data_IF_696161615392
#
_entry.id   IF_696161615392
#
_cell.length_a   1.000
_cell.length_b   1.000
_cell.length_c   1.000
_cell.angle_alpha   90.00
_cell.angle_beta   90.00
_cell.angle_gamma   90.00
#
_symmetry.space_group_name_H-M   'P 1'
#
loop_
_entity.id
_entity.type
_entity.pdbx_description
1 polymer ?
#
# COMPACT_ATOMS: atom_id res chain seq x y z
N UNK A 1 11.42 51.62 -18.17
CA UNK A 1 12.12 50.47 -17.08
C UNK A 1 12.05 51.34 -16.08
N UNK A 2 11.41 50.80 -14.91
CA UNK A 2 11.35 51.19 -13.70
C UNK A 2 12.55 50.31 -13.06
N UNK A 3 13.18 50.30 -12.80
CA UNK A 3 13.98 49.71 -11.74
C UNK A 3 13.94 49.45 -10.08
N UNK A 4 13.24 48.28 -10.10
CA UNK A 4 12.50 47.68 -8.51
C UNK A 4 14.00 48.16 -7.56
N UNK A 5 13.26 49.26 -6.75
CA UNK A 5 14.60 49.67 -5.86
C UNK A 5 14.22 48.38 -4.81
N UNK A 6 15.14 47.50 -4.65
CA UNK A 6 15.74 46.69 -3.58
C UNK A 6 15.62 47.10 -2.12
N UNK A 7 14.62 46.49 -1.44
CA UNK A 7 14.19 46.99 0.15
C UNK A 7 15.32 46.85 0.48
N UNK A 8 15.92 47.61 1.61
CA UNK A 8 16.89 47.37 2.61
C UNK A 8 16.88 45.98 3.20
N UNK A 9 15.47 45.71 3.38
CA UNK A 9 15.34 44.24 4.43
C UNK A 9 15.67 43.36 3.28
N UNK A 10 15.60 43.31 2.37
CA UNK A 10 16.02 42.58 1.09
C UNK A 10 17.65 42.55 1.22
N UNK A 11 17.98 43.71 0.81
CA UNK A 11 19.37 44.13 1.09
C UNK A 11 20.39 43.36 1.93
N UNK A 12 19.76 43.66 3.48
CA UNK A 12 19.96 42.72 4.07
C UNK A 12 20.12 41.06 3.80
N UNK A 13 18.91 40.52 3.68
CA UNK A 13 18.90 39.06 3.69
C UNK A 13 20.23 38.57 2.44
N UNK A 14 20.31 39.72 1.34
CA UNK A 14 20.95 39.37 0.27
C UNK A 14 23.08 38.80 0.79
N UNK A 15 22.96 40.15 1.36
CA UNK A 15 24.50 40.42 2.28
C UNK A 15 24.33 39.32 3.16
N UNK A 16 23.71 39.07 3.91
CA UNK A 16 23.74 37.73 4.22
C UNK A 16 23.74 36.59 4.07
N UNK A 17 22.92 35.94 3.20
CA UNK A 17 23.61 34.79 2.34
C UNK A 17 24.90 34.95 1.77
N UNK A 18 25.09 36.42 0.99
CA UNK A 18 26.33 36.09 0.23
C UNK A 18 27.83 35.40 1.65
N UNK A 19 27.89 36.16 3.01
CA UNK A 19 28.98 36.23 3.87
C UNK A 19 28.31 34.80 4.50
N UNK A 20 27.37 34.46 4.98
CA UNK A 20 27.38 33.15 5.32
C UNK A 20 27.43 31.93 4.56
N UNK A 21 27.73 32.26 2.86
CA UNK A 21 28.25 31.02 2.20
C UNK A 21 29.46 31.05 2.17
N UNK A 22 30.45 32.20 2.36
CA UNK A 22 31.54 32.29 1.58
C UNK A 22 32.50 32.27 3.10
N UNK A 23 32.16 32.36 4.80
CA UNK A 23 32.67 32.41 5.72
C UNK A 23 32.19 31.69 7.11
N UNK A 24 31.45 31.00 6.53
CA UNK A 24 29.82 30.51 7.35
C UNK A 24 29.23 31.23 8.78
N UNK A 25 27.96 30.43 9.19
CA UNK A 25 27.32 31.56 10.09
C UNK A 25 27.97 32.17 11.15
N UNK A 26 28.87 31.29 11.85
CA UNK A 26 29.02 31.15 13.19
C UNK A 26 30.42 32.47 13.27
N UNK A 27 30.90 32.70 12.31
CA UNK A 27 32.46 33.70 11.98
C UNK A 27 31.49 35.06 11.07
N UNK A 28 30.52 35.36 10.34
CA UNK A 28 29.97 36.13 10.01
C UNK A 28 28.98 37.33 11.16
N UNK A 29 29.83 38.27 11.34
CA UNK A 29 29.64 39.40 12.35
C UNK A 29 28.07 40.40 11.73
N UNK A 30 27.11 40.51 12.49
CA UNK A 30 26.08 41.34 12.44
C UNK A 30 26.37 43.22 11.59
N UNK A 31 27.97 43.05 12.05
CA UNK A 31 28.48 44.26 11.73
C UNK A 31 28.95 44.29 9.92
N UNK A 32 29.06 43.42 9.77
CA UNK A 32 30.15 42.87 8.50
C UNK A 32 28.97 42.68 7.31
N UNK A 33 27.82 42.11 8.09
CA UNK A 33 26.57 42.15 6.87
C UNK A 33 25.96 43.31 7.19
N UNK A 34 25.78 44.36 7.93
CA UNK A 34 25.15 45.61 7.55
C UNK A 34 26.26 46.39 6.74
N UNK A 35 27.53 46.54 7.01
CA UNK A 35 28.51 47.04 6.17
C UNK A 35 28.26 46.36 4.41
N UNK A 36 28.18 45.54 4.10
CA UNK A 36 27.72 44.61 3.12
C UNK A 36 26.56 45.35 2.41
N UNK A 37 25.86 45.54 3.76
CA UNK A 37 24.31 45.79 2.53
C UNK A 37 24.03 47.18 2.80
N UNK A 38 25.34 48.02 2.94
CA UNK A 38 25.04 49.50 2.87
C UNK A 38 23.91 50.11 4.16
N UNK A 39 24.32 49.39 5.01
CA UNK A 39 23.28 50.07 6.11
C UNK A 39 23.76 50.36 7.60
N UNK A 40 23.54 51.14 8.23
CA UNK A 40 24.04 51.11 9.53
C UNK A 40 23.42 50.13 10.51
N UNK A 41 24.44 49.13 11.63
CA UNK A 41 24.12 47.51 12.05
C UNK A 41 22.48 48.03 12.80
N UNK A 42 22.17 49.24 13.64
CA UNK A 42 21.26 49.51 14.17
C UNK A 42 19.52 49.35 13.40
N UNK A 43 20.01 49.31 11.79
CA UNK A 43 19.02 49.06 10.61
C UNK A 43 18.57 47.49 10.93
N UNK A 44 20.05 47.32 10.91
CA UNK A 44 19.72 45.58 11.07
C UNK A 44 19.25 45.07 12.24
N UNK A 45 19.05 45.50 13.17
CA UNK A 45 18.42 44.93 14.72
C UNK A 45 16.95 45.69 14.62
N UNK A 46 16.59 46.48 13.64
CA UNK A 46 15.05 46.83 13.95
C UNK A 46 14.61 45.90 13.01
N UNK A 47 15.15 45.54 11.74
CA UNK A 47 14.88 44.68 10.70
C UNK A 47 14.18 43.20 11.44
N UNK A 48 14.95 42.67 12.17
CA UNK A 48 15.36 41.08 12.54
C UNK A 48 15.60 40.79 13.79
N UNK A 49 15.63 41.88 14.40
CA UNK A 49 15.77 41.89 16.45
C UNK A 49 17.57 41.24 16.25
N UNK A 50 17.87 40.16 15.83
CA UNK A 50 19.31 39.53 15.59
C UNK A 50 19.67 38.98 14.71
N UNK A 51 20.95 38.09 14.58
CA UNK A 51 21.56 37.85 13.80
C UNK A 51 20.81 36.73 13.27
N UNK A 52 20.24 35.49 14.57
CA UNK A 52 19.47 34.69 14.12
C UNK A 52 17.81 35.03 13.53
N UNK A 53 17.16 35.96 14.07
CA UNK A 53 16.20 36.39 13.12
C UNK A 53 16.49 36.89 11.43
N UNK A 54 17.67 37.46 11.27
CA UNK A 54 18.56 37.39 10.21
C UNK A 54 18.14 36.04 8.97
N UNK A 55 19.10 34.96 10.10
CA UNK A 55 19.42 33.80 9.38
C UNK A 55 18.03 33.53 8.92
N UNK A 56 16.94 33.78 10.08
CA UNK A 56 15.46 32.71 9.81
C UNK A 56 14.93 33.64 7.96
N UNK A 57 15.29 35.05 8.03
CA UNK A 57 14.39 35.95 7.15
C UNK A 57 15.10 35.23 5.74
N UNK A 58 16.40 34.94 6.08
CA UNK A 58 17.18 34.47 5.08
C UNK A 58 16.75 32.93 4.18
N UNK A 59 16.18 32.18 4.96
CA UNK A 59 15.70 30.68 4.84
C UNK A 59 14.38 31.41 4.22
N UNK A 60 13.82 31.98 5.25
CA UNK A 60 12.14 32.12 5.13
C UNK A 60 11.69 32.66 3.46
N UNK A 61 12.35 33.59 2.66
CA UNK A 61 12.20 35.17 2.16
C UNK A 61 12.61 34.85 1.26
N UNK A 62 14.34 34.04 0.57
CA UNK A 62 15.13 33.83 -0.51
C UNK A 62 14.10 33.37 -1.38
N UNK A 63 14.31 33.81 -2.28
CA UNK A 63 13.99 33.40 -3.85
C UNK A 63 14.44 31.95 -4.42
N UNK A 64 15.21 31.76 -3.88
CA UNK A 64 15.89 30.18 -3.55
C UNK A 64 14.89 29.14 -2.89
N UNK A 65 14.48 29.49 -2.29
CA UNK A 65 13.24 28.63 -1.41
C UNK A 65 12.11 28.98 -1.91
N UNK A 66 11.50 29.67 -2.25
CA UNK A 66 10.43 30.12 -2.46
C UNK A 66 9.83 29.16 -4.02
N UNK A 67 10.92 29.45 -5.03
CA UNK A 67 10.62 29.17 -6.88
C UNK A 67 10.55 27.39 -6.51
N UNK A 68 11.53 26.70 -5.53
CA UNK A 68 11.19 25.60 -5.11
C UNK A 68 9.99 24.93 -5.47
N UNK A 69 8.68 24.95 -4.75
CA UNK A 69 7.08 24.35 -5.04
C UNK A 69 6.83 24.31 -6.51
N UNK A 70 7.09 25.45 -7.29
CA UNK A 70 6.72 25.71 -8.73
C UNK A 70 7.99 25.14 -9.55
N UNK A 71 8.80 24.99 -9.37
CA UNK A 71 9.81 24.13 -10.18
C UNK A 71 9.61 22.28 -10.14
N UNK A 72 9.21 21.82 -8.82
CA UNK A 72 8.90 20.42 -8.84
C UNK A 72 7.61 20.49 -9.83
N UNK A 73 6.56 20.98 -9.61
CA UNK A 73 5.48 20.69 -10.47
C UNK A 73 5.60 20.68 -12.05
N UNK A 74 6.73 21.72 -12.69
CA UNK A 74 6.87 22.01 -14.00
C UNK A 74 7.79 20.56 -14.06
N UNK A 75 8.31 19.82 -13.65
CA UNK A 75 9.14 18.92 -13.39
C UNK A 75 8.18 17.60 -13.11
N UNK A 76 7.09 17.44 -12.59
CA UNK A 76 6.90 16.37 -12.45
C UNK A 76 5.34 16.06 -13.72
N UNK A 77 5.53 17.03 -14.45
CA UNK A 77 4.61 16.87 -15.87
C UNK A 77 6.23 16.14 -17.02
N UNK A 78 7.14 16.16 -16.61
CA UNK A 78 8.25 15.79 -17.48
C UNK A 78 8.96 14.53 -17.17
N UNK A 79 9.04 14.21 -16.21
CA UNK A 79 9.10 12.77 -15.62
C UNK A 79 9.02 11.69 -16.01
N UNK A 80 9.60 10.44 -16.42
CA UNK A 80 9.44 9.57 -17.11
C UNK A 80 8.87 8.19 -16.21
N UNK A 81 9.25 8.15 -15.10
CA UNK A 81 9.18 7.20 -14.27
C UNK A 81 9.10 8.11 -12.75
N UNK A 82 8.07 7.02 -11.58
CA UNK A 82 8.19 7.32 -10.17
C UNK A 82 9.58 7.01 -9.93
N UNK A 83 10.30 5.95 -10.03
CA UNK A 83 11.73 6.45 -9.89
C UNK A 83 12.62 7.42 -10.24
N UNK A 84 12.44 7.64 -11.53
CA UNK A 84 13.45 8.69 -11.97
C UNK A 84 13.15 10.13 -11.13
N UNK A 85 12.20 10.00 -11.05
CA UNK A 85 11.53 11.29 -9.87
C UNK A 85 11.75 11.75 -8.89
N UNK A 86 11.46 10.17 -8.17
CA UNK A 86 12.70 10.44 -6.78
C UNK A 86 13.99 10.66 -6.81
N UNK A 87 14.74 9.90 -7.87
CA UNK A 87 16.10 9.69 -8.29
C UNK A 87 16.82 11.40 -7.81
N UNK A 88 15.53 12.23 -9.44
CA UNK A 88 16.00 13.39 -9.31
C UNK A 88 15.78 14.59 -8.44
N UNK A 89 14.67 14.56 -7.93
CA UNK A 89 14.26 14.95 -6.69
C UNK A 89 15.50 15.28 -5.50
N UNK A 90 15.87 13.90 -5.01
CA UNK A 90 16.72 13.45 -4.45
C UNK A 90 18.43 13.97 -4.48
N UNK A 91 18.67 13.80 -6.11
CA UNK A 91 19.92 14.32 -6.13
C UNK A 91 20.49 15.77 -6.39
N UNK A 92 18.91 16.49 -6.55
CA UNK A 92 18.93 17.87 -7.04
C UNK A 92 18.28 18.73 -5.35
N UNK A 93 18.47 18.14 -4.59
CA UNK A 93 18.12 18.56 -3.23
C UNK A 93 18.76 18.54 -2.17
N UNK A 94 20.26 17.14 -2.50
CA UNK A 94 21.46 16.96 -2.11
C UNK A 94 21.98 18.39 -2.57
N UNK A 95 22.23 18.40 -3.48
CA UNK A 95 22.96 19.82 -4.50
C UNK A 95 22.93 20.79 -3.61
N UNK A 96 21.48 21.03 -3.95
CA UNK A 96 21.05 22.41 -3.17
C UNK A 96 21.11 22.39 -1.48
N UNK A 97 21.06 21.17 -0.54
CA UNK A 97 21.92 21.47 0.91
C UNK A 97 23.44 21.67 0.51
N UNK A 98 24.20 20.88 -0.21
CA UNK A 98 25.60 21.09 -0.27
C UNK A 98 25.75 22.73 -0.55
N UNK A 99 25.08 23.50 -1.07
CA UNK A 99 25.61 25.17 -1.67
C UNK A 99 25.05 25.66 0.10
N UNK A 100 24.73 24.88 1.14
CA UNK A 100 24.85 25.64 1.79
C UNK A 100 24.59 24.84 3.67
N UNK A 101 25.61 24.44 3.66
CA UNK A 101 26.16 23.39 4.55
C UNK A 101 25.88 24.06 6.30
N UNK A 102 26.55 25.14 6.48
CA UNK A 102 26.45 25.77 7.47
C UNK A 102 25.09 26.06 8.57
N UNK A 103 23.94 26.88 7.45
CA UNK A 103 22.85 26.59 7.64
C UNK A 103 22.10 25.37 7.98
N UNK A 104 22.52 24.02 7.16
CA UNK A 104 21.67 22.52 7.83
C UNK A 104 22.35 22.14 8.98
N UNK A 105 23.81 22.31 9.36
CA UNK A 105 24.91 22.22 10.72
C UNK A 105 23.81 23.19 11.55
N UNK A 106 23.49 24.84 11.45
CA UNK A 106 23.10 25.21 12.44
C UNK A 106 21.56 24.88 12.66
N UNK A 107 20.89 24.67 11.54
CA UNK A 107 19.49 24.08 12.31
C UNK A 107 19.31 22.64 12.72
N UNK A 108 20.07 21.60 12.49
CA UNK A 108 20.28 20.71 13.12
C UNK A 108 21.13 20.74 14.50
N UNK A 109 22.11 21.03 14.84
CA UNK A 109 22.91 20.99 15.58
C UNK A 109 22.37 22.38 16.87
N UNK A 110 21.90 23.52 16.45
CA UNK A 110 21.82 25.04 17.06
C UNK A 110 20.26 25.05 17.73
N UNK A 111 19.43 24.50 16.75
CA UNK A 111 17.78 24.49 17.05
C UNK A 111 17.28 24.73 18.26
N UNK A 112 17.83 24.08 19.78
CA UNK A 112 17.59 24.68 20.98
C UNK A 112 18.16 26.04 21.24
N UNK A 113 18.89 26.53 20.52
CA UNK A 113 19.37 28.19 20.95
C UNK A 113 18.23 29.21 20.25
N UNK A 114 17.49 29.22 19.76
CA UNK A 114 16.17 29.79 18.61
C UNK A 114 14.95 29.79 19.95
N UNK A 115 14.55 30.94 20.00
CA UNK A 115 13.47 31.25 20.51
C UNK A 115 12.10 30.54 20.48
N UNK A 116 10.90 30.15 21.13
CA UNK A 116 10.09 29.76 20.09
C UNK A 116 9.62 29.80 19.44
N UNK A 117 9.37 31.27 19.02
CA UNK A 117 8.72 31.85 17.44
C UNK A 117 9.57 31.54 16.72
N UNK A 118 11.05 31.49 16.60
CA UNK A 118 11.41 31.21 15.51
C UNK A 118 11.76 30.04 15.44
N UNK A 119 11.27 28.87 16.33
CA UNK A 119 11.13 27.44 16.15
C UNK A 119 9.94 27.35 15.17
N UNK A 120 9.03 27.74 15.66
CA UNK A 120 7.67 27.96 15.00
C UNK A 120 7.83 28.08 13.16
N UNK A 121 7.89 29.24 13.13
CA UNK A 121 8.54 29.71 12.03
C UNK A 121 9.15 28.92 11.07
N UNK A 122 10.51 28.22 11.48
CA UNK A 122 11.21 27.09 10.78
C UNK A 122 10.49 25.85 10.75
N UNK A 123 9.74 25.76 11.50
CA UNK A 123 8.27 24.28 11.49
C UNK A 123 7.24 24.37 10.45
N UNK A 124 6.64 25.55 10.35
CA UNK A 124 5.58 26.25 9.19
C UNK A 124 6.42 25.87 7.82
N UNK A 125 7.53 26.51 7.96
CA UNK A 125 8.20 26.69 6.45
C UNK A 125 8.55 25.33 6.03
N UNK A 126 9.25 24.22 6.65
CA UNK A 126 9.61 22.73 6.61
C UNK A 126 8.38 22.28 6.36
N UNK A 127 7.20 22.32 7.16
CA UNK A 127 5.65 21.50 6.81
C UNK A 127 5.36 21.96 5.43
N UNK A 128 5.26 23.43 5.03
CA UNK A 128 5.22 24.01 3.57
C UNK A 128 5.84 23.00 2.77
N UNK A 129 7.17 23.42 2.90
CA UNK A 129 7.84 22.79 1.92
C UNK A 129 7.72 21.36 1.54
N UNK A 130 7.47 20.96 2.77
CA UNK A 130 6.88 18.83 2.48
C UNK A 130 5.83 18.90 2.00
N UNK A 131 5.05 19.91 1.97
CA UNK A 131 3.50 19.67 1.43
C UNK A 131 3.84 19.79 -0.73
N UNK A 132 4.86 20.17 -0.88
CA UNK A 132 4.83 20.52 -2.45
C UNK A 132 6.01 19.27 -2.39
N UNK A 133 6.85 18.64 -1.88
CA UNK A 133 7.18 17.32 -2.10
C UNK A 133 6.16 16.09 -2.33
N UNK A 134 5.40 16.21 -1.19
CA UNK A 134 4.11 15.42 -1.14
C UNK A 134 2.85 15.32 -2.25
N UNK A 135 2.64 16.74 -2.73
CA UNK A 135 1.93 17.04 -4.18
C UNK A 135 3.28 16.70 -5.57
N UNK A 136 4.43 16.68 -5.29
CA UNK A 136 4.99 16.21 -6.34
C UNK A 136 4.61 14.83 -6.61
N UNK A 137 5.30 13.98 -5.41
CA UNK A 137 5.20 12.62 -5.58
C UNK A 137 3.75 11.98 -6.11
N UNK A 138 2.78 12.80 -5.62
CA UNK A 138 1.24 12.46 -5.99
C UNK A 138 0.57 12.30 -6.86
N UNK A 139 1.08 13.38 -7.65
CA UNK A 139 1.06 13.61 -9.24
C UNK A 139 1.74 12.49 -10.08
N UNK A 140 2.90 12.25 -9.33
CA UNK A 140 3.44 11.00 -10.17
C UNK A 140 3.19 9.58 -10.40
N UNK A 141 2.90 9.49 -8.79
CA UNK A 141 2.15 8.32 -8.56
C UNK A 141 0.34 7.65 -9.25
N UNK A 142 -0.54 9.02 -9.50
CA UNK A 142 -1.04 8.93 -9.54
C UNK A 142 -1.15 8.91 -11.53
N UNK A 143 -0.31 9.56 -11.86
CA UNK A 143 -0.23 9.07 -13.52
C UNK A 143 0.21 7.58 -13.96
N UNK A 144 1.06 7.15 -12.88
CA UNK A 144 1.48 5.81 -13.06
C UNK A 144 0.83 4.99 -12.72
N UNK A 145 -0.52 5.16 -11.78
CA UNK A 145 -1.66 4.34 -11.18
C UNK A 145 -0.74 3.54 -10.40
N UNK A 146 0.01 3.77 -9.38
CA UNK A 146 1.02 3.14 -8.45
C UNK A 146 -0.31 3.42 -7.05
N UNK A 147 -0.41 2.34 -5.92
CA UNK A 147 -0.75 2.51 -4.55
C UNK A 147 0.61 2.62 -3.95
N UNK A 148 0.31 3.67 -2.70
CA UNK A 148 1.47 3.51 -1.84
C UNK A 148 0.82 2.80 -0.75
N UNK A 149 1.74 2.23 0.43
CA UNK A 149 1.40 1.50 1.85
C UNK A 149 1.48 2.57 2.39
N UNK A 150 2.00 3.81 2.43
CA UNK A 150 2.43 4.66 3.28
C UNK A 150 0.92 6.19 2.87
N UNK A 151 0.84 7.05 3.32
CA UNK A 151 0.48 8.28 3.21
C UNK A 151 1.55 9.09 1.95
N UNK A 152 1.34 9.95 1.29
CA UNK A 152 2.27 10.46 0.71
C UNK A 152 3.05 11.46 1.40
N UNK A 153 2.51 11.89 2.11
CA UNK A 153 2.91 13.31 3.22
C UNK A 153 3.97 12.62 3.81
N UNK A 154 3.55 11.43 4.46
CA UNK A 154 4.35 10.72 5.26
C UNK A 154 6.06 10.24 4.57
N UNK A 155 5.81 9.88 3.30
CA UNK A 155 6.76 9.59 2.47
C UNK A 155 7.27 10.62 2.04
N UNK A 156 7.22 11.89 1.80
CA UNK A 156 7.72 13.18 1.41
C UNK A 156 8.66 13.67 2.83
N UNK A 157 8.15 13.53 4.24
CA UNK A 157 8.58 13.85 5.53
C UNK A 157 9.77 13.10 5.65
N UNK A 158 9.59 11.07 5.54
CA UNK A 158 10.80 10.48 5.76
C UNK A 158 11.93 10.60 4.45
N UNK A 159 11.60 11.09 3.16
CA UNK A 159 12.59 11.20 2.10
C UNK A 159 13.31 12.52 2.62
N UNK A 160 12.88 13.61 2.85
CA UNK A 160 13.18 14.71 3.59
C UNK A 160 14.35 14.47 4.77
N UNK A 161 13.65 13.85 5.49
CA UNK A 161 14.38 13.17 6.75
C UNK A 161 15.64 13.19 6.79
N UNK A 162 15.66 11.98 5.11
CA UNK A 162 16.97 11.24 5.09
C UNK A 162 18.25 11.50 4.18
N UNK A 163 17.58 12.80 3.54
CA UNK A 163 18.09 13.60 2.65
C UNK A 163 19.25 14.33 3.71
N UNK A 164 18.64 14.92 4.66
CA UNK A 164 18.82 16.04 5.75
C UNK A 164 19.63 15.24 6.31
N UNK A 165 19.11 13.95 7.45
CA UNK A 165 20.89 13.19 7.94
C UNK A 165 21.85 12.42 7.19
N UNK A 166 21.36 12.45 5.58
CA UNK A 166 22.76 12.49 5.01
C UNK A 166 23.73 13.94 4.96
N UNK A 167 23.13 14.76 4.10
CA UNK A 167 24.08 16.31 4.36
C UNK A 167 24.61 16.62 5.84
N UNK A 168 23.24 16.15 6.84
CA UNK A 168 23.93 16.84 7.95
C UNK A 168 25.65 16.02 8.66
N UNK A 169 25.91 14.35 8.34
CA UNK A 169 26.25 13.75 8.46
C UNK A 169 27.77 13.90 7.90
N UNK A 170 27.79 14.17 6.10
CA UNK A 170 28.16 14.34 5.52
C UNK A 170 28.90 15.70 5.60
N UNK A 171 28.48 16.79 6.45
CA UNK A 171 29.14 17.95 6.59
C UNK A 171 29.83 18.00 7.85
N UNK A 172 29.51 17.53 8.46
CA UNK A 172 29.99 17.09 10.13
C UNK A 172 31.49 16.26 9.82
N UNK A 173 31.09 15.38 9.45
CA UNK A 173 32.34 14.09 9.51
C UNK A 173 33.42 14.40 8.58
N UNK A 174 33.47 14.77 7.24
CA UNK A 174 34.31 15.33 6.09
C UNK A 174 34.54 14.09 5.33
N UNK A 175 33.73 13.10 6.30
CA UNK A 175 34.62 11.94 5.67
C UNK A 175 33.33 10.83 5.10
N UNK A 176 33.34 9.88 4.36
CA UNK A 176 32.31 9.21 3.77
C UNK A 176 32.77 8.12 3.97
N UNK A 177 32.17 7.31 5.46
CA UNK A 177 31.97 6.43 5.81
C UNK A 177 31.24 5.09 5.84
N UNK A 178 29.81 6.01 5.61
CA UNK A 178 28.41 5.28 6.27
C UNK A 178 28.03 4.12 4.44
N UNK A 179 28.61 5.36 3.14
CA UNK A 179 28.13 4.70 2.09
C UNK A 179 29.44 4.77 1.11
N UNK A 180 29.49 3.76 -0.09
CA UNK A 180 30.89 4.30 -0.74
C UNK A 180 30.95 5.14 -1.80
N UNK A 181 29.47 6.03 -1.89
CA UNK A 181 29.06 7.00 -2.94
C UNK A 181 28.11 7.40 -2.86
N UNK A 182 27.64 9.04 -3.28
CA UNK A 182 26.33 9.56 -3.13
C UNK A 182 25.58 8.77 -3.39
N UNK A 183 25.63 8.57 -5.14
CA UNK A 183 24.91 7.30 -6.16
C UNK A 183 24.55 6.22 -5.39
N UNK A 184 25.17 5.22 -4.09
CA UNK A 184 24.60 4.25 -3.71
C UNK A 184 23.77 4.85 -2.78
N UNK A 185 23.94 5.42 -2.07
CA UNK A 185 22.97 5.87 -0.94
C UNK A 185 21.65 6.49 -1.49
N UNK A 186 21.62 7.18 -2.67
CA UNK A 186 20.69 7.20 -3.47
C UNK A 186 19.71 5.94 -4.38
N UNK A 187 20.70 5.23 -4.98
CA UNK A 187 20.06 4.13 -5.16
C UNK A 187 19.17 3.25 -4.28
N UNK A 188 19.68 3.09 -3.07
CA UNK A 188 19.23 2.60 -1.93
C UNK A 188 18.20 2.98 -1.36
N UNK A 189 18.37 4.52 -1.35
CA UNK A 189 16.69 5.31 -1.00
C UNK A 189 15.78 5.28 -1.72
N UNK A 190 15.95 5.54 -2.74
CA UNK A 190 14.74 5.44 -4.06
C UNK A 190 14.13 3.42 -3.58
N UNK A 191 15.13 2.70 -3.96
CA UNK A 191 14.61 0.81 -3.72
C UNK A 191 13.80 1.02 -2.42
N UNK A 192 14.21 1.64 -1.29
CA UNK A 192 13.53 1.59 0.10
C UNK A 192 12.02 2.09 -0.63
N UNK A 193 11.62 2.98 -0.96
CA UNK A 193 10.58 4.00 -1.35
C UNK A 193 9.55 3.22 -2.50
N UNK A 194 10.55 2.76 -3.59
CA UNK A 194 9.46 2.05 -4.71
C UNK A 194 9.50 0.70 -3.64
N UNK A 195 10.04 0.04 -3.15
CA UNK A 195 9.25 -1.12 -2.47
C UNK A 195 7.72 -0.96 -1.29
N UNK A 196 7.94 0.88 -1.09
CA UNK A 196 6.28 1.42 -0.58
C UNK A 196 5.76 1.15 -1.55
N UNK A 197 6.01 1.42 -3.04
CA UNK A 197 4.65 1.26 -3.80
C UNK A 197 4.95 0.36 -4.43
N UNK A 198 3.53 -0.12 -4.58
CA UNK A 198 2.60 -1.33 -5.66
C UNK A 198 2.26 -0.41 -6.81
N UNK A 199 2.30 -0.93 -8.01
CA UNK A 199 1.74 -0.92 -9.25
C UNK A 199 0.14 -0.87 -8.58
N UNK A 200 -0.72 -0.54 -9.23
CA UNK A 200 -2.32 -0.83 -8.60
C UNK A 200 -2.59 -2.56 -9.42
N UNK A 201 -1.61 -3.50 -8.35
CA UNK A 201 -2.79 -4.46 -8.70
C UNK A 201 -4.17 -4.09 -8.64
N UNK A 202 -4.73 -4.48 -9.40
CA UNK A 202 -6.33 -4.51 -9.93
C UNK A 202 -6.33 -4.88 -9.23
N UNK A 203 -6.87 -4.03 -8.16
CA UNK A 203 -7.69 -4.68 -6.79
C UNK A 203 -8.68 -5.58 -7.64
N UNK A 204 -8.16 -6.99 -7.23
CA UNK A 204 -9.19 -7.77 -7.97
C UNK A 204 -10.35 -8.22 -7.16
N UNK A 205 -11.41 -7.39 -8.02
CA UNK A 205 -12.58 -7.42 -8.09
C UNK A 205 -13.38 -8.36 -7.31
N UNK A 206 -13.92 -8.57 -6.59
CA UNK A 206 -14.19 -9.70 -5.91
C UNK A 206 -15.42 -9.78 -6.62
N UNK A 207 -15.80 -10.91 -7.33
CA UNK A 207 -16.73 -11.47 -7.97
C UNK A 207 -17.70 -12.71 -7.36
N UNK A 208 -18.00 -12.85 -6.28
CA UNK A 208 -18.81 -13.93 -5.69
C UNK A 208 -20.22 -14.48 -6.49
N UNK A 209 -20.26 -15.76 -6.35
CA UNK A 209 -21.42 -16.11 -7.35
C UNK A 209 -22.50 -15.84 -6.89
N UNK A 210 -23.99 -15.56 -7.62
CA UNK A 210 -25.19 -15.49 -6.72
C UNK A 210 -25.48 -16.87 -6.09
N UNK A 211 -26.49 -16.93 -5.63
CA UNK A 211 -27.18 -18.61 -4.84
C UNK A 211 -27.61 -19.43 -6.22
N UNK A 212 -28.70 -18.67 -6.80
CA UNK A 212 -29.32 -19.73 -7.92
C UNK A 212 -28.21 -20.03 -8.69
N UNK A 213 -27.43 -19.72 -9.39
CA UNK A 213 -25.93 -20.07 -10.62
C UNK A 213 -25.06 -21.03 -9.81
N UNK A 214 -25.08 -20.75 -8.31
CA UNK A 214 -24.02 -21.59 -7.15
C UNK A 214 -24.71 -23.34 -7.45
N UNK A 215 -26.17 -22.92 -7.14
CA UNK A 215 -26.89 -24.14 -7.11
C UNK A 215 -27.35 -24.95 -8.27
N UNK A 216 -27.59 -23.89 -9.31
CA UNK A 216 -26.93 -24.51 -10.60
C UNK A 216 -25.84 -25.46 -11.26
N UNK A 217 -24.96 -24.67 -10.72
CA UNK A 217 -23.20 -25.83 -10.50
C UNK A 217 -23.59 -27.14 -10.03
N UNK A 218 -24.08 -26.86 -8.57
CA UNK A 218 -24.01 -28.57 -8.04
C UNK A 218 -24.40 -29.40 -8.38
N UNK A 219 -26.04 -28.50 -9.07
CA UNK A 219 -27.07 -29.61 -9.64
C UNK A 219 -26.93 -30.63 -11.06
N UNK A 220 -25.54 -29.70 -11.80
CA UNK A 220 -24.82 -30.23 -12.90
C UNK A 220 -23.85 -31.08 -12.48
N UNK A 221 -23.06 -30.60 -12.02
CA UNK A 221 -22.02 -31.64 -11.33
C UNK A 221 -22.72 -32.93 -10.77
N UNK A 222 -23.69 -32.72 -10.08
CA UNK A 222 -24.84 -34.33 -9.40
C UNK A 222 -25.13 -35.32 -10.76
N UNK A 223 -25.63 -34.20 -11.34
CA UNK A 223 -26.12 -35.19 -13.01
C UNK A 223 -24.88 -35.70 -13.89
N UNK A 224 -23.73 -35.51 -14.04
CA UNK A 224 -22.29 -35.47 -14.52
C UNK A 224 -21.98 -37.05 -13.88
N UNK A 225 -21.87 -36.91 -12.45
CA UNK A 225 -20.97 -37.98 -11.68
C UNK A 225 -20.85 -37.65 -10.51
N UNK A 226 -20.81 -39.02 -9.15
CA UNK A 226 -20.89 -38.31 -7.62
C UNK A 226 -19.57 -38.04 -7.12
N UNK A 227 -18.35 -37.87 -8.55
CA UNK A 227 -17.16 -37.37 -8.07
C UNK A 227 -16.97 -35.86 -8.06
N UNK A 228 -17.68 -35.50 -9.32
CA UNK A 228 -17.80 -34.06 -9.93
C UNK A 228 -18.70 -33.09 -8.90
N UNK A 229 -20.46 -34.28 -8.13
CA UNK A 229 -20.85 -33.65 -7.24
C UNK A 229 -20.24 -33.59 -5.85
N UNK A 230 -18.98 -34.45 -5.66
CA UNK A 230 -18.54 -34.33 -4.01
C UNK A 230 -17.37 -33.09 -4.29
N UNK A 231 -16.15 -32.98 -5.45
CA UNK A 231 -15.29 -31.50 -5.42
C UNK A 231 -16.29 -30.16 -5.68
N UNK A 232 -17.05 -30.11 -6.41
CA UNK A 232 -18.43 -28.96 -6.33
C UNK A 232 -18.75 -28.19 -4.84
N UNK A 233 -19.55 -29.36 -4.36
CA UNK A 233 -19.66 -29.27 -3.01
C UNK A 233 -18.22 -28.28 -2.06
N UNK A 234 -16.76 -29.67 -2.19
CA UNK A 234 -15.65 -29.20 -1.48
C UNK A 234 -15.60 -27.36 -1.32
N UNK A 235 -15.58 -27.03 -3.13
CA UNK A 235 -15.13 -25.68 -3.62
C UNK A 235 -15.72 -24.89 -2.86
N UNK A 236 -17.32 -24.88 -3.01
CA UNK A 236 -18.07 -24.24 -2.48
C UNK A 236 -18.46 -24.28 -0.83
N UNK A 237 -18.35 -25.24 -0.33
CA UNK A 237 -18.18 -25.62 1.17
C UNK A 237 -16.58 -25.14 2.33
N UNK A 238 -15.75 -24.90 2.00
CA UNK A 238 -14.80 -24.72 2.14
C UNK A 238 -13.56 -23.57 1.95
N UNK A 239 -13.83 -23.20 0.56
CA UNK A 239 -13.34 -21.69 0.10
C UNK A 239 -11.78 -22.27 0.18
N UNK A 240 -11.31 -23.52 0.20
CA UNK A 240 -9.72 -24.00 -0.32
C UNK A 240 -10.35 -23.92 -1.78
N UNK A 241 -8.78 -23.43 -2.44
CA UNK A 241 -8.13 -23.64 -3.70
C UNK A 241 -8.36 -24.98 -4.21
N UNK A 242 -8.06 -24.88 -5.92
CA UNK A 242 -7.87 -26.01 -6.78
C UNK A 242 -6.65 -26.61 -6.19
N UNK A 243 -5.63 -25.86 -6.10
CA UNK A 243 -4.06 -26.67 -5.37
C UNK A 243 -4.68 -26.97 -3.97
N UNK A 244 -5.19 -26.68 -3.21
CA UNK A 244 -5.53 -26.69 -2.01
C UNK A 244 -6.37 -28.74 -1.57
N UNK A 245 -6.97 -28.41 -2.54
CA UNK A 245 -7.58 -29.41 -2.76
C UNK A 245 -6.91 -30.63 -3.83
N UNK A 246 -6.46 -30.68 -4.36
CA UNK A 246 -5.16 -31.38 -5.51
C UNK A 246 -4.40 -32.40 -4.55
N UNK A 247 -4.31 -31.58 -3.26
CA UNK A 247 -2.94 -31.86 -2.44
C UNK A 247 -3.69 -32.35 -1.23
N UNK A 248 -5.48 -32.84 -1.06
CA UNK A 248 -5.86 -33.34 0.18
C UNK A 248 -5.81 -35.19 -0.07
N UNK A 249 -5.19 -35.16 1.32
CA UNK A 249 -5.50 -36.63 1.57
C UNK A 249 -6.59 -37.61 2.26
N UNK A 250 -6.89 -38.26 2.25
CA UNK A 250 -8.29 -38.72 3.27
C UNK A 250 -7.55 -39.16 4.22
N UNK A 251 -6.49 -38.94 4.64
CA UNK A 251 -6.20 -38.86 6.26
C UNK A 251 -5.98 -37.83 6.56
N UNK A 252 -6.13 -36.71 6.49
CA UNK A 252 -6.39 -35.09 6.33
C UNK A 252 -8.13 -35.11 6.74
N UNK A 253 -9.18 -35.50 7.04
CA UNK A 253 -10.51 -35.70 7.05
C UNK A 253 -10.90 -35.72 8.81
N UNK A 254 -11.32 -34.75 9.72
CA UNK A 254 -11.35 -34.95 10.78
C UNK A 254 -13.12 -35.22 11.07
N UNK A 255 -14.03 -35.82 10.89
CA UNK A 255 -15.27 -36.25 11.08
C UNK A 255 -15.69 -36.78 12.15
N UNK A 256 -16.61 -35.68 12.99
CA UNK A 256 -17.72 -36.21 14.26
C UNK A 256 -19.02 -36.13 13.99
N UNK A 257 -19.67 -36.48 15.13
CA UNK A 257 -20.92 -35.76 14.72
C UNK A 257 -21.70 -34.37 14.69
N UNK A 258 -20.68 -33.59 14.96
CA UNK A 258 -20.92 -32.23 14.80
C UNK A 258 -19.77 -31.47 14.46
N UNK A 259 -19.13 -31.86 13.72
CA UNK A 259 -18.04 -31.15 12.71
C UNK A 259 -17.41 -31.88 11.80
N UNK A 260 -16.90 -31.22 10.61
CA UNK A 260 -16.54 -31.67 9.77
C UNK A 260 -15.41 -30.75 8.83
N UNK A 261 -13.91 -31.45 9.54
CA UNK A 261 -12.63 -30.31 9.45
C UNK A 261 -11.98 -31.28 8.15
N UNK A 262 -11.36 -29.99 7.14
CA UNK A 262 -10.39 -30.47 6.75
C UNK A 262 -8.95 -30.29 7.12
N UNK A 263 -7.80 -30.50 6.94
CA UNK A 263 -6.68 -30.42 7.70
C UNK A 263 -5.89 -29.72 6.17
N UNK A 264 -5.37 -28.52 6.23
CA UNK A 264 -4.36 -28.44 4.91
C UNK A 264 -3.05 -28.26 5.53
N UNK A 265 -2.22 -28.92 4.89
CA UNK A 265 -0.79 -29.22 5.21
C UNK A 265 0.56 -28.28 4.73
N UNK A 266 -0.05 -28.04 3.49
CA UNK A 266 1.01 -27.47 2.63
C UNK A 266 0.76 -25.61 3.03
N UNK A 267 2.37 -25.18 3.73
CA UNK A 267 2.11 -24.25 4.06
C UNK A 267 2.29 -24.26 5.43
N UNK A 268 1.26 -23.20 6.12
CA UNK A 268 0.95 -22.97 7.37
C UNK A 268 -0.05 -23.97 7.02
N UNK A 269 -0.30 -25.28 8.66
CA UNK A 269 -0.70 -26.01 8.89
C UNK A 269 -2.01 -25.41 9.61
N UNK A 270 -2.96 -25.59 9.30
CA UNK A 270 -4.50 -24.92 9.32
C UNK A 270 -5.76 -25.98 9.06
N UNK A 271 -6.85 -26.18 9.70
CA UNK A 271 -8.04 -26.56 9.78
C UNK A 271 -9.30 -25.98 9.28
N UNK A 272 -9.97 -26.45 7.93
CA UNK A 272 -10.77 -25.22 7.33
C UNK A 272 -12.41 -26.59 7.87
N UNK A 273 -13.55 -25.84 8.13
CA UNK A 273 -15.09 -26.47 8.29
C UNK A 273 -15.47 -26.66 6.67
N UNK A 274 -15.60 -27.90 6.74
CA UNK A 274 -17.03 -28.50 5.76
C UNK A 274 -18.24 -27.79 5.89
N UNK A 275 -18.97 -27.04 5.06
CA UNK A 275 -20.06 -26.16 5.89
C UNK A 275 -21.51 -27.23 5.04
N UNK A 276 -22.11 -26.70 5.83
CA UNK A 276 -23.41 -27.81 5.59
C UNK A 276 -24.37 -27.21 4.81
N UNK A 277 -24.32 -26.03 4.65
CA UNK A 277 -25.20 -25.20 4.03
C UNK A 277 -24.32 -23.63 3.32
N UNK A 278 -24.84 -23.64 2.04
CA UNK A 278 -24.06 -23.04 0.79
C UNK A 278 -25.11 -22.23 0.48
N UNK A 279 -24.62 -20.87 0.84
CA UNK A 279 -26.09 -19.90 0.06
C UNK A 279 -27.36 -20.37 0.43
N UNK A 280 -27.65 -20.26 1.40
CA UNK A 280 -29.06 -20.99 2.51
C UNK A 280 -29.40 -22.25 2.01
N UNK A 281 -28.95 -23.09 1.12
CA UNK A 281 -29.42 -24.44 0.98
C UNK A 281 -28.54 -25.53 1.84
N UNK A 282 -29.17 -26.60 2.30
CA UNK A 282 -28.16 -27.70 3.30
C UNK A 282 -28.14 -28.68 2.13
N UNK A 283 -26.51 -29.34 2.39
CA UNK A 283 -26.22 -30.31 1.22
C UNK A 283 -25.65 -31.66 2.80
N UNK A 284 -26.66 -31.95 3.01
CA UNK A 284 -26.50 -33.33 4.38
C UNK A 284 -25.99 -32.87 5.47
N UNK A 285 -25.66 -33.63 6.30
CA UNK A 285 -24.92 -33.81 7.52
C UNK A 285 -23.25 -34.28 7.52
N UNK A 286 -22.64 -33.71 8.88
CA UNK A 286 -21.20 -33.86 8.80
C UNK A 286 -20.67 -35.51 8.40
N UNK A 287 -21.29 -36.31 9.01
CA UNK A 287 -21.50 -37.78 7.91
C UNK A 287 -21.84 -38.18 7.32
N UNK A 288 -22.94 -37.49 6.64
CA UNK A 288 -23.50 -37.89 5.31
C UNK A 288 -23.59 -36.07 4.03
N UNK A 289 -22.97 -36.31 3.87
CA UNK A 289 -22.68 -35.52 2.23
C UNK A 289 -22.06 -35.44 0.97
N UNK A 290 -22.08 -34.92 0.37
CA UNK A 290 -21.83 -35.18 -0.93
C UNK A 290 -20.39 -36.37 -0.77
N UNK A 291 -19.21 -35.18 -0.47
CA UNK A 291 -18.03 -36.06 -0.18
C UNK A 291 -17.67 -37.52 0.59
N UNK A 292 -18.81 -37.61 1.58
CA UNK A 292 -18.67 -38.42 2.27
C UNK A 292 -19.36 -39.32 1.44
N UNK A 293 -20.32 -39.52 1.00
CA UNK A 293 -21.46 -40.23 0.35
C UNK A 293 -20.38 -40.78 -1.74
N UNK A 294 -19.31 -39.91 -1.74
CA UNK A 294 -18.65 -40.53 -2.89
C UNK A 294 -17.25 -41.22 -2.56
N UNK A 295 -16.98 -40.61 -1.28
CA UNK A 295 -15.71 -41.49 -0.84
C UNK A 295 -16.31 -43.00 0.22
N UNK A 296 -17.24 -43.32 0.40
CA UNK A 296 -17.82 -44.40 0.60
C UNK A 296 -18.01 -44.88 -0.82
N UNK A 297 -18.00 -44.85 -1.99
CA UNK A 297 -18.31 -45.46 -3.10
C UNK A 297 -16.78 -46.08 -3.84
N UNK A 298 -15.74 -45.16 -3.51
CA UNK A 298 -14.43 -45.31 -3.47
C UNK A 298 -14.42 -47.09 -3.06
N UNK A 299 -13.84 -48.14 -4.02
CA UNK A 299 -13.19 -49.10 -3.58
C UNK A 299 -11.75 -49.41 -4.03
N UNK A 300 -11.02 -48.18 -4.01
CA UNK A 300 -9.37 -47.60 -4.14
C UNK A 300 -8.52 -47.83 -2.62
N UNK A 301 -7.25 -47.91 -2.53
CA UNK A 301 -6.87 -47.90 -1.40
C UNK A 301 -5.65 -46.84 -1.67
N UNK A 302 -6.09 -45.72 -2.85
CA UNK A 302 -5.59 -44.81 -2.37
C UNK A 302 -5.76 -43.33 -1.70
N UNK A 303 -4.08 -42.82 -1.12
CA UNK A 303 -3.87 -41.92 -0.30
C UNK A 303 -5.06 -40.31 -0.73
N UNK A 304 -5.05 -40.44 -1.77
CA UNK A 304 -5.46 -38.52 -2.69
C UNK A 304 -7.21 -38.75 -1.76
N UNK A 305 -7.36 -37.86 -1.86
CA UNK A 305 -9.16 -37.39 -1.68
C UNK A 305 -9.79 -37.37 -3.13
N UNK A 306 -9.31 -36.90 -4.00
CA UNK A 306 -9.68 -36.73 -5.18
C UNK A 306 -9.01 -37.41 -5.86
N UNK A 307 -9.43 -38.46 -6.79
CA UNK A 307 -8.80 -39.08 -8.07
C UNK A 307 -9.70 -38.74 -9.57
N UNK A 308 -8.97 -38.78 -10.89
CA UNK A 308 -8.85 -38.83 -11.96
C UNK A 308 -9.95 -40.00 -12.55
N UNK A 309 -10.02 -40.19 -13.96
CA UNK A 309 -10.30 -41.34 -14.43
C UNK A 309 -9.71 -42.11 -14.30
N UNK A 310 -8.54 -42.34 -14.44
CA UNK A 310 -7.62 -43.22 -14.69
C UNK A 310 -6.97 -43.95 -12.90
N UNK A 311 -7.94 -43.11 -12.19
CA UNK A 311 -7.58 -43.53 -10.52
C UNK A 311 -6.20 -42.98 -10.25
N UNK A 312 -5.67 -42.03 -10.78
CA UNK A 312 -4.42 -41.40 -10.17
C UNK A 312 -5.15 -40.11 -9.39
N UNK A 313 -4.19 -39.78 -8.25
CA UNK A 313 -4.57 -37.95 -7.79
C UNK A 313 -4.71 -37.38 -8.63
N UNK A 314 -6.20 -36.64 -8.43
CA UNK A 314 -6.39 -35.52 -9.39
C UNK A 314 -5.76 -34.26 -9.50
N UNK A 315 -4.97 -33.66 -10.42
CA UNK A 315 -4.55 -32.21 -10.46
C UNK A 315 -4.92 -31.28 -10.15
N UNK A 316 -4.62 -29.92 -10.03
CA UNK A 316 -5.10 -28.65 -10.25
C UNK A 316 -5.49 -28.58 -11.65
N UNK A 317 -4.96 -28.67 -12.44
CA UNK A 317 -5.22 -28.26 -14.03
C UNK A 317 -6.51 -29.48 -14.26
N UNK A 318 -6.33 -30.46 -13.93
CA UNK A 318 -8.02 -31.06 -14.10
C UNK A 318 -8.87 -31.13 -12.95
N UNK A 319 -8.73 -30.53 -12.03
CA UNK A 319 -9.63 -29.48 -11.40
C UNK A 319 -10.70 -28.46 -11.84
N UNK A 320 -9.49 -27.56 -12.52
CA UNK A 320 -9.98 -26.54 -13.25
C UNK A 320 -10.72 -27.08 -14.53
N UNK A 321 -10.38 -27.80 -15.33
CA UNK A 321 -10.94 -28.73 -16.58
C UNK A 321 -12.28 -28.97 -16.78
N UNK A 322 -12.49 -29.86 -15.12
CA UNK A 322 -13.18 -30.30 -14.72
C UNK A 322 -15.00 -28.97 -14.08
N UNK A 323 -14.00 -28.17 -13.66
CA UNK A 323 -15.11 -26.93 -13.73
C UNK A 323 -15.72 -26.02 -14.83
N UNK A 324 -14.71 -26.21 -15.89
CA UNK A 324 -15.05 -25.75 -16.77
C UNK A 324 -15.69 -26.36 -17.89
N UNK A 325 -15.96 -27.91 -18.14
CA UNK A 325 -16.60 -29.02 -17.91
C UNK A 325 -18.52 -28.50 -17.43
N UNK A 326 -18.59 -28.41 -16.02
CA UNK A 326 -19.71 -28.10 -15.20
C UNK A 326 -20.23 -26.71 -15.84
N UNK A 327 -19.10 -25.92 -15.43
CA UNK A 327 -19.88 -24.56 -15.70
C UNK A 327 -20.21 -23.90 -17.13
N UNK A 328 -20.08 -25.10 -18.26
CA UNK A 328 -20.06 -24.43 -19.21
C UNK A 328 -21.48 -24.18 -19.78
N UNK A 329 -21.60 -23.11 -20.96
CA UNK A 329 -22.78 -22.37 -21.17
C UNK A 329 -23.82 -21.85 -20.36
N UNK A 330 -22.70 -21.62 -19.36
CA UNK A 330 -23.25 -20.84 -17.52
C UNK A 330 -22.73 -19.06 -17.77
N UNK A 331 -23.65 -18.40 -17.54
CA UNK A 331 -22.95 -16.56 -17.75
C UNK A 331 -23.23 -16.49 -16.19
N UNK A 332 -22.45 -15.50 -15.68
CA UNK A 332 -22.44 -15.16 -14.66
C UNK A 332 -23.63 -13.50 -15.15
N UNK A 333 -23.96 -12.78 -14.03
CA UNK A 333 -24.68 -11.67 -14.37
C UNK A 333 -23.87 -10.51 -15.05
N UNK A 334 -22.88 -10.33 -15.62
CA UNK A 334 -22.16 -9.75 -15.94
C UNK A 334 -22.05 -10.11 -17.11
N UNK A 335 -22.18 -11.45 -17.89
CA UNK A 335 -22.10 -12.03 -19.28
C UNK A 335 -21.22 -12.82 -19.40
N UNK A 336 -19.98 -13.10 -18.15
CA UNK A 336 -18.94 -13.68 -18.66
C UNK A 336 -18.81 -15.11 -17.52
N UNK A 337 -17.88 -15.90 -18.25
CA UNK A 337 -18.26 -17.33 -17.78
C UNK A 337 -17.54 -16.98 -16.22
N UNK A 338 -18.38 -17.82 -15.20
CA UNK A 338 -17.49 -18.59 -14.02
C UNK A 338 -16.10 -19.10 -14.04
N UNK A 339 -15.56 -18.69 -13.28
CA UNK A 339 -14.21 -18.97 -13.08
C UNK A 339 -13.68 -19.29 -11.71
N UNK A 340 -13.34 -20.39 -11.94
CA UNK A 340 -12.97 -21.44 -10.36
C UNK A 340 -12.69 -20.72 -9.03
N UNK A 341 -11.76 -19.58 -8.83
CA UNK A 341 -11.09 -18.69 -7.85
C UNK A 341 -12.67 -18.19 -7.33
N UNK A 342 -13.49 -17.61 -7.87
CA UNK A 342 -15.24 -17.16 -7.64
C UNK A 342 -15.71 -18.16 -6.24
N UNK A 343 -15.14 -19.46 -6.29
CA UNK A 343 -15.52 -19.91 -5.02
C UNK A 343 -15.33 -20.05 -4.34
N UNK A 344 -13.78 -19.56 -4.23
CA UNK A 344 -13.41 -19.44 -2.59
C UNK A 344 -14.18 -17.98 -2.72
N UNK A 345 -14.16 -17.19 -3.23
CA UNK A 345 -14.53 -15.98 -3.31
C UNK A 345 -15.89 -15.70 -2.28
N UNK A 346 -16.54 -16.31 -3.23
CA UNK A 346 -18.41 -16.79 -3.16
C UNK A 346 -18.54 -17.17 -1.62
N UNK A 347 -17.79 -18.13 -0.73
CA UNK A 347 -17.16 -18.68 0.36
C UNK A 347 -16.97 -17.68 1.48
N UNK A 348 -16.21 -16.83 0.94
CA UNK A 348 -15.04 -15.64 1.85
C UNK A 348 -16.45 -14.94 2.49
N UNK A 349 -17.04 -14.40 1.02
CA UNK A 349 -18.41 -13.52 1.52
C UNK A 349 -19.39 -13.93 2.30
N UNK A 350 -19.82 -15.26 1.75
CA UNK A 350 -20.45 -16.22 2.97
C UNK A 350 -20.19 -15.96 4.30
N UNK A 351 -19.13 -16.01 4.45
CA UNK A 351 -18.37 -16.47 5.81
C UNK A 351 -18.36 -14.90 6.80
N UNK A 352 -18.00 -14.01 5.83
CA UNK A 352 -17.95 -12.30 6.35
C UNK A 352 -20.05 -12.28 6.58
N UNK A 353 -20.35 -12.43 5.58
CA UNK A 353 -22.20 -12.33 6.24
C UNK A 353 -22.30 -12.91 7.26
N UNK A 354 -21.70 -14.35 7.73
CA UNK A 354 -22.69 -14.89 8.78
C UNK A 354 -21.61 -14.28 10.02
N UNK A 355 -21.37 -12.73 9.98
CA UNK A 355 -20.13 -12.79 11.43
C UNK A 355 -18.92 -12.80 11.77
N UNK A 356 -18.12 -13.72 10.57
CA UNK A 356 -16.79 -14.32 10.48
C UNK A 356 -16.22 -12.47 10.37
N UNK A 357 -15.14 -12.50 11.39
CA UNK A 357 -14.03 -11.28 11.69
C UNK A 357 -12.80 -11.64 10.40
N UNK A 358 -12.39 -11.14 10.22
CA UNK A 358 -11.25 -11.06 8.80
C UNK A 358 -9.71 -11.54 9.80
N UNK A 359 -9.96 -11.19 10.77
CA UNK A 359 -8.54 -12.44 11.81
C UNK A 359 -9.11 -13.62 11.70
N UNK A 360 -10.37 -13.92 11.98
CA UNK A 360 -10.92 -16.21 11.93
C UNK A 360 -10.60 -16.35 10.56
N UNK A 361 -11.11 -15.11 9.30
CA UNK A 361 -11.45 -15.66 8.17
C UNK A 361 -9.84 -15.83 7.46
N UNK A 362 -8.68 -15.23 7.74
CA UNK A 362 -7.44 -15.38 7.18
C UNK A 362 -6.73 -16.85 8.11
N UNK A 363 -7.05 -16.73 9.45
CA UNK A 363 -6.91 -18.49 10.02
C UNK A 363 -7.08 -19.76 9.25
N UNK A 364 -8.28 -19.45 8.52
CA UNK A 364 -8.98 -20.39 7.73
C UNK A 364 -8.53 -20.40 6.34
N UNK A 365 -7.99 -19.33 5.56
CA UNK A 365 -8.13 -19.67 4.78
C UNK A 365 -6.45 -19.50 4.60
N UNK A 366 -5.72 -18.82 4.89
CA UNK A 366 -4.17 -18.59 5.28
C UNK A 366 -3.93 -17.37 4.27
N UNK A 367 -4.73 -16.75 3.72
CA UNK A 367 -4.65 -15.30 3.45
C UNK A 367 -4.31 -14.31 4.08
N UNK A 368 -3.64 -13.17 3.59
CA UNK A 368 -2.91 -12.39 4.25
C UNK A 368 -4.33 -11.27 4.79
N UNK A 369 -4.54 -10.41 5.55
CA UNK A 369 -4.86 -9.60 5.68
C UNK A 369 -5.15 -8.33 4.88
N UNK A 370 -4.33 -8.17 3.85
CA UNK A 370 -4.23 -6.86 2.36
C UNK A 370 -5.08 -7.77 1.90
N UNK A 371 -4.98 -9.47 1.63
CA UNK A 371 -5.62 -10.12 0.58
C UNK A 371 -7.23 -10.31 0.35
N UNK A 372 -7.51 -9.96 1.81
CA UNK A 372 -8.91 -10.48 2.75
C UNK A 372 -9.66 -8.55 2.46
N UNK A 373 -9.03 -8.04 2.64
CA UNK A 373 -9.75 -6.24 2.54
C UNK A 373 -10.71 -6.07 1.30
N UNK A 374 -10.25 -6.59 0.24
CA UNK A 374 -11.73 -6.26 -0.84
C UNK A 374 -12.79 -7.29 -0.29
N UNK A 375 -13.08 -7.82 -0.08
CA UNK A 375 -14.38 -8.67 0.57
C UNK A 375 -14.92 -7.71 1.64
N UNK A 376 -14.60 -6.86 1.83
CA UNK A 376 -15.57 -6.08 2.84
C UNK A 376 -16.37 -5.30 2.35
N UNK A 377 -15.43 -4.81 0.89
CA UNK A 377 -16.64 -3.67 0.85
C UNK A 377 -17.70 -4.36 -0.25
N UNK A 378 -17.30 -5.54 -0.54
CA UNK A 378 -18.30 -6.44 -1.65
C UNK A 378 -19.09 -7.07 -0.30
N UNK A 379 -19.05 -7.15 0.93
CA UNK A 379 -20.01 -7.40 1.99
C UNK A 379 -20.69 -6.48 2.02
N UNK A 380 -20.31 -4.87 2.26
CA UNK A 380 -21.08 -3.96 2.73
C UNK A 380 -22.06 -3.73 1.39
N UNK A 381 -21.54 -3.63 0.15
CA UNK A 381 -22.67 -3.56 -0.85
C UNK A 381 -23.85 -4.75 -1.22
N UNK A 382 -23.52 -6.20 -0.31
CA UNK A 382 -24.69 -7.08 -0.49
C UNK A 382 -25.50 -6.78 0.84
N UNK A 383 -25.17 -6.52 1.96
CA UNK A 383 -25.72 -5.68 2.94
C UNK A 383 -26.81 -4.70 2.99
N UNK A 384 -26.14 -3.24 1.93
CA UNK A 384 -26.83 -2.89 1.61
C UNK A 384 -28.24 -2.46 0.70
N UNK A 385 -27.58 -4.03 -0.67
CA UNK A 385 -29.10 -4.18 -1.08
C UNK A 385 -29.79 -5.23 -0.57
N UNK A 386 -29.64 -5.95 0.26
CA UNK A 386 -30.47 -6.72 1.27
C UNK A 386 -31.04 -5.51 2.42
N UNK A 387 -31.00 -4.95 2.68
CA UNK A 387 -31.58 -3.59 3.34
C UNK A 387 -32.35 -3.08 2.45
N UNK A 388 -32.17 -2.46 1.37
CA UNK A 388 -33.00 -1.96 0.20
C UNK A 388 -34.19 -3.00 0.63
N UNK A 389 -34.23 -4.14 0.00
CA UNK A 389 -35.23 -5.35 -0.44
C UNK A 389 -35.75 -5.17 0.82
N UNK A 390 -35.26 -5.52 2.21
CA UNK A 390 -36.29 -5.69 3.30
C UNK A 390 -37.06 -4.71 3.35
N UNK A 391 -36.73 -3.21 3.19
CA UNK A 391 -37.95 -1.93 3.54
C UNK A 391 -38.80 -1.62 2.73
N UNK A 392 -38.47 -2.53 0.71
CA UNK A 392 -39.99 -2.71 0.23
C UNK A 392 -40.79 -3.39 0.55
N UNK A 393 -40.08 -4.48 1.06
CA UNK A 393 -41.09 -5.55 1.92
C UNK A 393 -41.74 -4.98 2.75
N UNK A 394 -41.14 -4.26 3.72
CA UNK A 394 -41.89 -3.61 5.10
C UNK A 394 -42.96 -2.58 4.67
N UNK A 395 -42.92 -2.25 3.56
CA UNK A 395 -43.96 -0.89 2.90
C UNK A 395 -44.87 -1.67 1.71
N UNK A 396 -45.11 -2.99 1.73
CA UNK A 396 -46.64 -3.83 1.18
C UNK A 396 -46.90 -4.26 2.22
#
# INVERSE_FOLDING_TARGET
MATQLTSTRQRLIDAALQLFSIQGITETTTRQIAELAQVNEVTLFRHFGNKQGLLLAAISESAVFKDFGESLREKASQTSSLHQALKDYASDRLQALEQVPELVLSVVGESRRYSSEHQQVIGEYLTQANQYVAEYIATVIEREQLQTNLPVSQLASLLNSLLLGYAAIQFTTGFQALWQSRDEFLESLVELFLNQVEAESSVEKIIDLPANLVHLILQKAKKIELRDYALMYVLFATGLSALEIANLERVHQIIDRDRYLLQITQGSVRQVPVNQWILGKRYGSYTRNPLTQWLKSRKDNEAALFLNDAGLPLSEIEIQQRWQIITQGLLTPEGQAPVIVQTQQTWCVEMLMKGMTLENLSMLTGQSLKQLKPYIQRVKEKIAIEQAIQRDRDSQ
#
